data_IF_941302572393
#
_entry.id   IF_941302572393
#
_cell.length_a   1.000
_cell.length_b   1.000
_cell.length_c   1.000
_cell.angle_alpha   90.00
_cell.angle_beta   90.00
_cell.angle_gamma   90.00
#
_symmetry.space_group_name_H-M   'P 1'
#
loop_
_entity.id
_entity.type
_entity.pdbx_description
1 polymer ?
#
# COMPACT_ATOMS: atom_id res chain seq x y z
N UNK A 1 -10.41 2.66 17.72
CA UNK A 1 -10.12 3.39 19.17
C UNK A 1 -10.59 1.52 19.96
N UNK A 2 -10.00 1.98 20.99
CA UNK A 2 -10.23 0.41 21.70
C UNK A 2 -11.57 0.06 22.73
N UNK A 3 -12.67 0.62 21.71
CA UNK A 3 -14.01 0.14 22.05
C UNK A 3 -14.48 -1.30 21.63
N UNK A 4 -15.16 -1.69 22.33
CA UNK A 4 -15.72 -3.09 21.70
C UNK A 4 -16.53 -3.26 20.24
N UNK A 5 -16.38 -2.09 19.15
CA UNK A 5 -17.01 -1.69 17.96
C UNK A 5 -16.38 -1.69 17.35
N UNK A 6 -16.97 -2.42 15.80
CA UNK A 6 -16.13 -2.38 14.60
C UNK A 6 -16.29 -0.95 14.37
N UNK A 7 -15.24 -0.44 13.22
CA UNK A 7 -15.74 0.85 12.60
C UNK A 7 -15.71 0.51 11.06
N UNK A 8 -15.98 1.29 10.06
CA UNK A 8 -15.90 1.44 8.68
C UNK A 8 -15.48 2.33 8.14
N UNK A 9 -14.45 2.76 7.44
CA UNK A 9 -13.84 3.94 6.66
C UNK A 9 -13.46 3.26 5.14
N UNK A 10 -13.66 4.92 4.58
CA UNK A 10 -13.67 4.71 3.48
C UNK A 10 -13.98 5.97 2.82
N UNK A 11 -12.78 5.93 1.47
CA UNK A 11 -12.94 7.19 1.22
C UNK A 11 -13.63 7.60 0.21
N UNK A 12 -13.94 8.66 0.17
CA UNK A 12 -14.92 8.91 -1.27
C UNK A 12 -14.38 10.39 -2.26
N UNK A 13 -14.95 10.51 -3.44
CA UNK A 13 -14.76 11.31 -4.03
C UNK A 13 -15.26 12.88 -4.18
N UNK A 14 -15.57 13.10 -2.96
CA UNK A 14 -15.83 14.36 -2.49
C UNK A 14 -15.25 15.04 -1.43
N UNK A 15 -13.74 14.21 -1.40
CA UNK A 15 -12.94 15.14 -0.89
C UNK A 15 -12.39 14.26 0.88
N UNK A 16 -13.52 13.58 1.09
CA UNK A 16 -13.90 13.44 2.23
C UNK A 16 -13.08 11.70 2.35
N UNK A 17 -13.04 11.26 3.98
CA UNK A 17 -13.02 9.99 4.90
C UNK A 17 -13.57 10.11 5.60
N UNK A 18 -14.77 9.17 5.24
CA UNK A 18 -16.07 8.76 6.34
C UNK A 18 -15.66 7.84 7.63
N UNK A 19 -16.07 7.47 8.61
CA UNK A 19 -16.03 6.71 9.54
C UNK A 19 -17.23 6.52 10.27
N UNK A 20 -17.98 5.16 9.75
CA UNK A 20 -19.22 4.86 10.36
C UNK A 20 -18.68 3.72 11.58
N UNK A 21 -19.77 3.51 12.43
CA UNK A 21 -20.10 2.45 13.33
C UNK A 21 -20.96 1.38 12.61
N UNK A 22 -21.05 -0.12 12.78
CA UNK A 22 -21.82 -1.19 12.06
C UNK A 22 -22.82 -0.86 12.26
N UNK A 23 -23.69 0.35 12.96
CA UNK A 23 -24.70 0.30 13.29
C UNK A 23 -25.17 1.57 12.61
N UNK A 24 -24.45 2.35 11.60
CA UNK A 24 -24.51 3.31 10.38
C UNK A 24 -24.44 4.65 11.26
N UNK A 25 -24.07 4.95 12.55
CA UNK A 25 -23.90 6.59 13.11
C UNK A 25 -22.49 6.80 12.46
N UNK A 26 -22.40 7.91 11.98
CA UNK A 26 -21.44 8.55 11.99
C UNK A 26 -20.41 9.15 13.51
N UNK A 27 -19.03 8.78 13.00
CA UNK A 27 -18.09 8.85 14.06
C UNK A 27 -17.86 10.01 14.68
N UNK A 28 -18.21 10.50 15.66
CA UNK A 28 -17.50 12.03 16.16
C UNK A 28 -15.64 12.37 15.41
N UNK A 29 -16.33 13.42 14.79
CA UNK A 29 -14.95 14.01 14.45
C UNK A 29 -14.28 13.60 12.74
N UNK A 30 -15.52 12.86 12.05
CA UNK A 30 -15.44 12.66 10.56
C UNK A 30 -16.79 13.40 10.48
N UNK A 31 -16.82 13.32 9.03
CA UNK A 31 -15.94 13.21 7.85
C UNK A 31 -14.39 14.24 8.09
N UNK A 32 -13.24 13.45 7.87
CA UNK A 32 -11.98 13.83 7.62
C UNK A 32 -11.76 14.65 5.91
N UNK A 33 -11.81 16.21 5.74
CA UNK A 33 -11.69 16.55 4.59
C UNK A 33 -10.57 16.66 4.10
N UNK A 34 -9.80 16.30 2.69
CA UNK A 34 -8.88 16.10 2.81
C UNK A 34 -8.86 17.33 1.24
N UNK A 35 -7.65 17.41 0.79
CA UNK A 35 -7.50 18.38 -0.34
C UNK A 35 -7.78 18.43 -1.64
N UNK A 36 -8.31 16.71 -1.48
CA UNK A 36 -9.04 16.14 -2.82
C UNK A 36 -9.38 15.01 -3.20
N UNK A 37 -9.93 14.52 -4.08
CA UNK A 37 -10.63 13.31 -3.56
C UNK A 37 -9.86 12.12 -2.94
N UNK A 38 -10.47 11.13 -2.66
CA UNK A 38 -9.74 9.41 -1.89
C UNK A 38 -10.04 8.73 -2.54
N UNK A 39 -9.12 8.34 -3.74
CA UNK A 39 -9.86 6.85 -3.97
C UNK A 39 -9.10 5.70 -3.16
N UNK A 40 -8.18 6.35 -3.03
CA UNK A 40 -7.48 4.99 -2.11
C UNK A 40 -8.40 4.07 -1.25
N UNK A 41 -8.24 3.04 -0.28
CA UNK A 41 -8.81 2.53 0.49
C UNK A 41 -7.88 2.54 1.06
N UNK A 42 -8.34 3.12 2.85
CA UNK A 42 -7.82 3.01 4.29
C UNK A 42 -7.14 1.90 4.55
N UNK A 43 -5.85 1.59 4.99
CA UNK A 43 -5.37 0.85 5.98
C UNK A 43 -5.47 1.50 7.07
N UNK A 44 -5.46 0.29 8.82
CA UNK A 44 -5.45 0.76 9.36
C UNK A 44 -4.56 -0.12 10.27
N UNK A 45 -3.46 0.32 11.60
CA UNK A 45 -3.02 -0.10 11.99
C UNK A 45 -2.09 0.80 13.26
N UNK A 46 -1.36 0.16 14.12
CA UNK A 46 -0.83 1.35 15.33
C UNK A 46 0.61 1.17 14.46
N UNK A 47 0.97 2.29 13.99
CA UNK A 47 2.04 2.31 12.87
C UNK A 47 2.75 2.97 14.01
N UNK A 48 3.14 3.81 15.13
CA UNK A 48 4.21 4.38 16.25
C UNK A 48 4.35 3.72 17.66
N UNK A 49 3.39 2.37 17.82
CA UNK A 49 3.57 1.29 19.10
C UNK A 49 2.76 2.85 19.81
N UNK A 50 1.93 3.47 19.84
CA UNK A 50 1.63 3.43 21.34
C UNK A 50 -0.60 3.14 21.43
N UNK A 51 -0.26 2.01 20.86
CA UNK A 51 -1.19 0.97 21.64
C UNK A 51 -2.97 1.89 20.71
N UNK A 52 -2.77 2.63 20.10
CA UNK A 52 -3.81 3.06 19.42
C UNK A 52 -3.41 2.79 17.76
N UNK A 53 -4.87 2.35 16.88
CA UNK A 53 -4.51 2.68 15.55
C UNK A 53 -4.70 3.61 14.98
N UNK A 54 -3.67 3.96 13.89
CA UNK A 54 -4.37 4.82 13.15
C UNK A 54 -4.48 4.69 11.74
N UNK A 55 -4.99 5.38 10.36
CA UNK A 55 -6.15 5.02 9.52
C UNK A 55 -5.07 5.85 8.36
N UNK A 56 -4.67 5.55 7.95
CA UNK A 56 -3.90 5.69 6.41
C UNK A 56 -4.40 5.61 5.31
N UNK A 57 -4.36 6.69 4.54
CA UNK A 57 -4.71 7.09 3.42
C UNK A 57 -4.28 7.95 2.28
N UNK A 58 -4.09 7.84 1.03
CA UNK A 58 -3.89 8.37 -0.20
C UNK A 58 -5.31 9.09 -0.65
N UNK A 59 -4.62 10.86 -1.01
CA UNK A 59 -5.70 11.37 -1.85
C UNK A 59 -5.24 11.67 -3.05
N UNK A 60 -6.12 12.30 -4.14
CA UNK A 60 -5.48 13.07 -5.30
C UNK A 60 -4.88 14.40 -5.20
N UNK A 61 -4.65 14.84 -4.09
CA UNK A 61 -3.63 16.30 -3.84
C UNK A 61 -2.53 15.79 -3.71
N UNK A 62 -2.07 14.78 -3.79
CA UNK A 62 -0.53 14.43 -3.42
C UNK A 62 -0.61 14.07 -1.87
N UNK A 63 -1.19 13.99 -1.12
CA UNK A 63 -0.82 13.39 0.20
C UNK A 63 -1.02 12.18 0.74
N UNK A 64 -0.42 11.38 1.84
CA UNK A 64 -0.73 10.15 2.11
C UNK A 64 -1.14 11.05 3.78
N UNK A 65 -1.73 10.36 4.15
CA UNK A 65 -2.66 11.00 5.60
C UNK A 65 -2.55 10.07 6.80
N UNK A 66 -1.91 10.37 7.83
CA UNK A 66 -2.01 9.35 9.18
C UNK A 66 -2.84 10.29 9.75
N UNK A 67 -4.24 9.67 9.94
CA UNK A 67 -5.03 10.27 11.37
C UNK A 67 -5.30 9.16 12.54
N UNK A 68 -5.92 9.61 13.66
CA UNK A 68 -6.29 8.95 14.68
C UNK A 68 -7.45 8.65 14.49
N UNK A 69 -8.08 7.41 15.36
CA UNK A 69 -9.34 7.35 15.44
C UNK A 69 -10.05 8.28 15.64
N UNK A 70 -9.82 9.55 15.70
CA UNK A 70 -11.19 10.47 16.35
C UNK A 70 -11.17 11.37 15.03
N UNK A 71 -9.90 11.14 14.28
CA UNK A 71 -10.23 12.06 12.86
C UNK A 71 -8.88 13.55 12.75
N UNK A 72 -8.35 12.86 14.12
CA UNK A 72 -7.43 14.40 14.23
C UNK A 72 -5.94 13.75 13.22
N UNK A 73 -5.31 14.45 12.69
CA UNK A 73 -4.36 14.68 11.98
C UNK A 73 -3.34 14.62 12.69
N UNK A 74 -2.80 13.50 11.89
CA UNK A 74 -0.83 13.35 12.73
C UNK A 74 0.13 13.54 11.86
N UNK A 75 -0.10 12.92 10.31
CA UNK A 75 0.69 13.69 9.45
C UNK A 75 -0.09 13.68 8.28
N UNK A 76 0.64 14.88 7.28
CA UNK A 76 0.13 14.65 5.96
C UNK A 76 1.63 15.18 5.20
N UNK A 77 2.37 13.81 4.59
CA UNK A 77 3.28 13.52 3.53
C UNK A 77 2.61 13.92 2.41
N UNK A 78 3.84 15.18 2.03
CA UNK A 78 3.37 15.25 1.03
C UNK A 78 4.18 15.57 -0.20
N UNK A 79 3.50 14.92 -1.28
CA UNK A 79 4.36 14.21 -2.63
C UNK A 79 4.11 14.77 -4.05
N UNK A 80 4.61 14.56 -4.57
CA UNK A 80 4.21 15.25 -6.38
C UNK A 80 3.47 13.47 -7.18
N UNK A 81 2.54 13.59 -7.67
CA UNK A 81 1.30 12.72 -7.95
C UNK A 81 0.12 12.29 -7.13
N UNK A 82 -0.77 11.33 -7.63
CA UNK A 82 -1.56 11.07 -6.75
C UNK A 82 -1.53 9.76 -6.09
N UNK A 83 -1.93 9.52 -5.06
CA UNK A 83 -1.89 8.55 -3.83
C UNK A 83 -3.39 7.99 -4.73
N UNK A 84 -3.47 6.79 -5.03
CA UNK A 84 -4.77 6.05 -5.96
C UNK A 84 -4.62 4.76 -5.21
N UNK A 85 -3.78 3.91 -5.28
CA UNK A 85 -3.67 2.47 -4.67
C UNK A 85 -3.92 2.57 -2.99
N UNK A 86 -4.22 1.38 -2.56
CA UNK A 86 -3.90 1.24 -0.54
C UNK A 86 -2.48 1.21 -0.22
N UNK A 87 -2.64 1.77 0.91
CA UNK A 87 -1.23 1.99 1.30
C UNK A 87 -1.05 0.64 2.08
N UNK A 88 -0.03 0.04 2.16
CA UNK A 88 0.35 -1.44 3.25
C UNK A 88 1.20 -1.47 4.31
N UNK A 89 0.89 -1.79 5.35
CA UNK A 89 1.29 -1.56 6.64
C UNK A 89 2.30 -3.38 7.04
N UNK A 90 3.35 -2.51 7.36
CA UNK A 90 4.57 -3.86 7.71
C UNK A 90 6.17 -3.14 8.58
N UNK A 91 6.35 -4.31 9.31
CA UNK A 91 7.60 -3.65 9.93
C UNK A 91 8.72 -3.76 8.71
N UNK A 92 9.42 -3.12 8.31
CA UNK A 92 10.16 -3.34 7.02
C UNK A 92 12.13 -3.52 7.74
N UNK A 93 11.65 -2.88 8.78
CA UNK A 93 13.58 -2.61 9.10
C UNK A 93 13.91 -3.00 10.45
N UNK A 94 13.01 -4.27 11.18
CA UNK A 94 12.75 -4.90 12.31
C UNK A 94 12.75 -3.97 13.59
N UNK A 95 12.02 -2.55 13.46
CA UNK A 95 12.29 -1.44 14.81
C UNK A 95 10.95 -1.91 15.72
N UNK A 96 9.78 -2.80 14.73
CA UNK A 96 8.75 -3.27 15.64
C UNK A 96 7.58 -1.86 15.20
N UNK A 97 7.94 -0.63 15.07
CA UNK A 97 6.19 -0.19 14.17
C UNK A 97 6.79 -0.03 12.75
N UNK A 98 5.61 0.24 12.34
CA UNK A 98 4.87 -0.14 11.09
C UNK A 98 5.25 0.85 9.67
N UNK A 99 6.27 0.61 8.80
CA UNK A 99 6.68 1.55 7.34
C UNK A 99 4.88 1.19 6.71
N UNK A 100 4.85 2.71 6.15
CA UNK A 100 3.66 3.00 5.34
C UNK A 100 4.53 2.72 3.92
N UNK A 101 3.85 1.57 3.36
CA UNK A 101 4.17 1.35 1.76
C UNK A 101 3.20 1.99 0.77
N UNK A 102 3.57 2.72 -0.48
CA UNK A 102 2.04 3.40 -1.18
C UNK A 102 3.06 3.50 -2.49
N UNK A 103 2.26 3.71 -3.25
CA UNK A 103 2.65 4.02 -4.90
C UNK A 103 2.22 5.68 -5.12
N UNK A 104 2.11 5.91 -6.22
CA UNK A 104 2.45 7.49 -6.94
C UNK A 104 1.96 7.44 -8.36
N UNK A 105 1.26 8.19 -8.88
CA UNK A 105 1.08 8.47 -10.09
C UNK A 105 1.02 9.89 -10.26
N UNK A 106 1.99 9.61 -11.58
CA UNK A 106 2.45 11.36 -11.62
C UNK A 106 2.64 11.25 -13.15
N UNK A 107 1.64 12.08 -14.21
CA UNK A 107 1.76 11.93 -15.83
C UNK A 107 1.78 10.05 -16.08
N UNK A 108 2.49 10.18 -16.82
CA UNK A 108 2.77 8.77 -17.06
C UNK A 108 4.14 7.71 -16.26
N UNK A 109 4.30 7.94 -14.91
CA UNK A 109 4.87 7.39 -14.11
C UNK A 109 4.53 7.02 -12.93
N UNK A 110 5.32 6.74 -12.04
CA UNK A 110 5.02 6.26 -10.80
C UNK A 110 6.37 6.48 -10.04
N UNK A 111 6.05 6.59 -8.21
CA UNK A 111 7.06 5.88 -7.42
C UNK A 111 6.55 5.21 -6.46
N UNK A 112 7.39 4.34 -5.77
CA UNK A 112 6.69 3.48 -4.59
C UNK A 112 7.73 4.10 -3.71
N UNK A 113 7.17 4.51 -2.79
CA UNK A 113 7.36 4.58 -1.34
C UNK A 113 7.28 3.83 -0.15
N UNK A 114 8.06 4.07 0.52
CA UNK A 114 8.11 3.35 2.36
C UNK A 114 8.68 4.19 2.86
N UNK A 115 8.17 4.58 4.34
CA UNK A 115 8.60 5.78 5.03
C UNK A 115 7.72 5.30 6.34
N UNK A 116 8.43 5.41 7.57
CA UNK A 116 8.18 5.41 8.86
C UNK A 116 7.08 6.24 9.08
N UNK A 117 6.02 6.17 10.02
CA UNK A 117 4.95 7.49 10.55
C UNK A 117 5.31 8.73 10.69
N UNK A 118 6.50 8.99 11.39
CA UNK A 118 6.94 10.31 10.89
C UNK A 118 7.41 10.85 10.12
N UNK A 119 6.73 10.42 8.75
CA UNK A 119 7.27 10.85 7.22
C UNK A 119 8.44 10.83 7.08
N UNK A 120 9.36 10.29 7.89
CA UNK A 120 10.67 10.40 7.33
C UNK A 120 10.67 8.70 5.97
N UNK A 121 11.49 8.59 4.70
CA UNK A 121 11.78 7.16 4.15
C UNK A 121 12.42 7.09 4.75
N UNK A 122 12.10 5.54 4.65
CA UNK A 122 13.52 4.67 4.40
C UNK A 122 14.34 4.47 3.68
N UNK A 123 15.87 3.60 3.85
CA UNK A 123 16.71 3.74 2.77
C UNK A 123 16.84 3.25 1.61
N UNK A 124 16.70 3.92 0.39
CA UNK A 124 16.56 3.20 -0.77
C UNK A 124 15.37 4.11 -1.62
N UNK A 125 14.17 4.31 -0.68
CA UNK A 125 13.35 4.65 -1.22
C UNK A 125 13.35 6.80 -1.05
N UNK A 126 12.10 6.88 -2.00
CA UNK A 126 11.21 6.31 -2.95
C UNK A 126 12.21 5.63 -4.40
N UNK A 127 11.92 4.52 -4.86
CA UNK A 127 12.01 3.90 -5.62
C UNK A 127 11.38 4.22 -7.53
N UNK A 128 11.98 5.37 -8.67
CA UNK A 128 11.55 5.13 -9.43
C UNK A 128 11.34 3.96 -10.33
N UNK A 129 10.32 3.49 -10.77
CA UNK A 129 10.21 2.35 -11.95
C UNK A 129 10.05 3.33 -13.22
N UNK A 130 9.43 3.99 -13.68
CA UNK A 130 9.55 5.04 -14.85
C UNK A 130 8.18 4.30 -15.24
N UNK A 131 7.13 3.97 -14.91
CA UNK A 131 6.16 2.95 -15.07
C UNK A 131 4.52 3.48 -14.30
N UNK A 132 3.27 3.32 -14.72
CA UNK A 132 2.42 3.66 -13.85
C UNK A 132 1.89 3.03 -13.19
N UNK A 133 1.95 3.53 -11.16
CA UNK A 133 0.77 2.27 -10.54
C UNK A 133 -0.29 3.22 -9.75
N UNK A 134 -1.25 2.56 -9.97
CA UNK A 134 -2.34 2.94 -9.90
C UNK A 134 -3.02 1.96 -8.63
N UNK A 135 -2.50 1.03 -7.75
CA UNK A 135 -2.81 -0.03 -7.09
C UNK A 135 -1.97 0.10 -6.24
N UNK A 136 -2.20 -0.63 -4.86
CA UNK A 136 -1.52 -0.58 -3.96
C UNK A 136 -0.48 -2.22 -4.18
N UNK A 137 0.65 -1.84 -3.32
CA UNK A 137 1.73 -2.97 -2.94
C UNK A 137 1.52 -3.80 -2.50
N UNK A 138 1.86 -5.57 -2.65
CA UNK A 138 1.76 -6.40 -1.52
C UNK A 138 2.63 -6.86 -0.76
N UNK A 139 2.91 -6.22 0.07
CA UNK A 139 4.41 -6.70 1.52
C UNK A 139 3.84 -8.53 1.97
N UNK A 140 5.16 -9.12 2.02
CA UNK A 140 5.58 -9.93 2.59
C UNK A 140 6.95 -11.00 2.40
N UNK A 141 7.33 -12.06 2.81
CA UNK A 141 8.44 -12.50 2.78
C UNK A 141 8.11 -13.56 2.07
N UNK A 142 8.71 -13.53 0.38
CA UNK A 142 8.70 -14.41 -0.60
C UNK A 142 9.14 -15.35 0.01
N UNK A 143 10.56 -15.71 0.36
CA UNK A 143 11.41 -16.95 0.19
C UNK A 143 11.47 -17.72 1.40
N UNK A 144 10.30 -17.13 2.43
CA UNK A 144 10.13 -17.75 4.26
C UNK A 144 11.61 -17.65 4.87
N UNK A 145 12.42 -16.48 4.31
CA UNK A 145 13.96 -16.34 4.93
C UNK A 145 14.43 -15.91 6.17
N UNK A 146 12.80 -14.55 6.36
CA UNK A 146 12.93 -13.52 7.70
C UNK A 146 13.07 -11.60 6.57
N UNK A 147 13.29 -12.22 5.47
CA UNK A 147 13.36 -10.68 4.52
C UNK A 147 11.92 -10.33 4.20
N UNK A 148 11.62 -9.16 4.10
CA UNK A 148 10.47 -8.82 3.88
C UNK A 148 11.27 -8.44 2.41
N UNK A 149 9.54 -8.39 1.60
CA UNK A 149 9.59 -7.73 -0.22
C UNK A 149 8.75 -7.16 -0.47
N UNK A 150 8.73 -6.51 -1.22
CA UNK A 150 7.84 -5.40 -1.95
C UNK A 150 7.24 -5.65 -3.01
N UNK A 151 5.87 -5.88 -3.26
CA UNK A 151 5.69 -6.16 -4.88
C UNK A 151 4.58 -5.59 -5.32
N UNK A 152 4.70 -5.00 -6.50
CA UNK A 152 4.02 -4.10 -6.92
C UNK A 152 3.76 -4.28 -8.32
N UNK A 153 2.55 -4.33 -9.20
CA UNK A 153 2.17 -4.69 -10.61
C UNK A 153 2.17 -2.84 -11.26
N UNK A 154 2.29 -3.28 -12.39
CA UNK A 154 2.20 -1.60 -12.99
C UNK A 154 1.32 -1.68 -13.85
N UNK A 155 0.69 -0.45 -14.58
CA UNK A 155 -0.51 -0.08 -15.16
C UNK A 155 0.43 -0.67 -16.97
N UNK A 156 1.22 -1.07 -17.28
CA UNK A 156 1.92 -1.39 -17.85
C UNK A 156 1.75 -3.23 -18.32
N UNK A 157 3.07 -3.62 -18.03
CA UNK A 157 2.78 -5.06 -18.16
C UNK A 157 3.87 -6.31 -17.07
N UNK A 158 4.86 -4.95 -15.80
CA UNK A 158 5.31 -5.62 -15.21
C UNK A 158 4.61 -5.76 -13.95
N UNK A 159 5.36 -7.37 -13.58
CA UNK A 159 5.64 -7.18 -11.76
C UNK A 159 6.63 -7.19 -11.38
N UNK A 160 6.75 -6.33 -10.38
CA UNK A 160 8.77 -6.43 -9.57
C UNK A 160 8.05 -6.51 -8.35
N UNK A 161 9.52 -7.39 -8.27
CA UNK A 161 9.43 -7.69 -5.93
C UNK A 161 10.79 -7.15 -6.07
N UNK A 162 10.68 -6.17 -4.97
CA UNK A 162 11.79 -4.79 -4.28
C UNK A 162 12.18 -5.20 -2.93
N UNK A 163 13.26 -5.53 -2.85
CA UNK A 163 13.76 -5.48 -1.39
C UNK A 163 13.64 -4.20 -0.44
N UNK A 164 13.94 -4.27 0.55
CA UNK A 164 13.49 -3.37 1.44
C UNK A 164 14.66 -2.34 1.73
N UNK A 165 15.77 -2.43 1.01
CA UNK A 165 16.50 -1.41 0.31
C UNK A 165 16.68 -0.87 -0.76
N UNK A 166 15.27 -0.88 -1.51
CA UNK A 166 15.06 -0.18 -2.69
C UNK A 166 15.20 -0.90 -4.05
N UNK A 167 16.21 -1.79 -3.44
CA UNK A 167 16.65 -2.94 -4.65
C UNK A 167 15.79 -3.69 -5.57
N UNK A 168 15.86 -4.28 -7.21
CA UNK A 168 14.70 -5.01 -7.81
C UNK A 168 15.10 -5.92 -7.42
N UNK A 169 14.67 -7.16 -6.90
CA UNK A 169 15.01 -8.77 -6.53
C UNK A 169 15.68 -9.29 -7.99
N UNK A 170 16.58 -10.19 -7.90
CA UNK A 170 16.60 -10.90 -8.95
C UNK A 170 15.67 -11.75 -9.70
N UNK A 171 15.76 -12.04 -10.82
CA UNK A 171 14.54 -12.75 -10.96
C UNK A 171 13.08 -11.77 -11.76
N UNK A 172 13.26 -10.75 -11.19
CA UNK A 172 12.30 -9.68 -11.73
C UNK A 172 12.88 -8.25 -12.20
N UNK A 173 12.05 -7.78 -13.15
CA UNK A 173 10.56 -7.38 -13.08
C UNK A 173 9.85 -8.65 -14.10
N UNK A 174 9.00 -9.59 -13.88
CA UNK A 174 8.15 -10.63 -14.41
C UNK A 174 7.57 -9.26 -15.90
N UNK A 175 7.67 -9.99 -16.85
CA UNK A 175 7.02 -9.17 -18.06
C UNK A 175 5.75 -9.90 -18.79
N UNK A 176 4.48 -9.62 -18.61
CA UNK A 176 3.28 -9.96 -19.26
C UNK A 176 3.24 -9.63 -20.71
N UNK A 177 1.92 -10.03 -21.05
CA UNK A 177 1.34 -9.56 -22.28
C UNK A 177 1.12 -8.04 -22.28
N UNK A 178 -0.10 -7.79 -21.32
CA UNK A 178 -0.84 -6.82 -21.08
C UNK A 178 -0.81 -5.98 -19.54
N UNK A 179 -1.10 -4.87 -19.42
CA UNK A 179 -1.06 -4.12 -18.22
C UNK A 179 -2.27 -4.67 -17.03
N UNK A 180 -1.85 -5.02 -15.40
CA UNK A 180 -1.85 -5.04 -14.28
C UNK A 180 -2.99 -4.00 -14.04
N UNK A 181 -4.00 -4.35 -13.55
CA UNK A 181 -4.91 -3.35 -12.64
C UNK A 181 -5.60 -3.81 -11.49
N UNK A 182 -4.84 -4.55 -10.63
CA UNK A 182 -5.23 -5.15 -9.74
C UNK A 182 -3.59 -5.34 -8.65
N UNK A 183 -3.87 -5.09 -7.55
CA UNK A 183 -2.42 -5.51 -6.72
C UNK A 183 -2.06 -6.72 -7.08
N UNK A 184 -1.36 -7.17 -6.93
CA UNK A 184 -0.97 -8.74 -6.61
C UNK A 184 -1.45 -9.14 -4.55
N UNK A 185 -1.78 -10.89 -4.77
CA UNK A 185 -1.68 -11.28 -3.34
C UNK A 185 -0.63 -12.54 -3.47
N UNK A 186 0.31 -12.50 -2.19
CA UNK A 186 1.27 -13.37 -1.73
C UNK A 186 0.34 -14.13 -0.86
N UNK A 187 0.66 -15.56 -1.39
CA UNK A 187 0.14 -17.07 -0.78
C UNK A 187 0.85 -17.89 -1.28
N UNK A 188 1.22 -18.61 0.19
CA UNK A 188 1.67 -20.02 -0.23
C UNK A 188 0.66 -20.90 -0.65
N UNK A 189 1.01 -21.58 -1.93
CA UNK A 189 -0.29 -22.12 -2.65
C UNK A 189 -0.06 -24.10 -2.98
N UNK A 190 1.64 -24.08 -2.79
CA UNK A 190 1.91 -24.97 -2.81
C UNK A 190 2.26 -26.21 -1.42
N UNK A 191 2.38 -25.22 -0.54
CA UNK A 191 2.69 -25.56 0.92
C UNK A 191 4.35 -26.03 1.27
N UNK A 192 5.18 -25.21 0.32
CA UNK A 192 6.75 -25.12 0.45
C UNK A 192 7.15 -24.24 1.65
N UNK A 193 6.54 -23.39 2.07
CA UNK A 193 6.50 -22.04 2.65
C UNK A 193 6.90 -20.97 2.10
N UNK A 194 7.28 -20.81 0.62
CA UNK A 194 7.56 -19.76 -0.11
C UNK A 194 6.20 -19.18 -0.69
N UNK A 195 6.31 -17.55 -0.76
CA UNK A 195 4.74 -17.11 -0.86
C UNK A 195 4.87 -17.13 -2.46
N UNK A 196 3.94 -17.51 -3.30
CA UNK A 196 3.37 -17.48 -4.71
C UNK A 196 2.84 -16.20 -5.31
N UNK A 197 3.04 -15.54 -6.06
CA UNK A 197 2.94 -13.97 -6.65
C UNK A 197 1.74 -13.85 -7.48
N UNK A 198 0.65 -13.62 -6.82
CA UNK A 198 -0.63 -13.89 -7.86
C UNK A 198 -1.04 -12.90 -8.25
N UNK A 199 -1.57 -12.42 -9.66
CA UNK A 199 -1.72 -11.46 -10.19
C UNK A 199 -2.74 -11.45 -11.44
N UNK A 200 -4.18 -10.69 -11.55
CA UNK A 200 -4.61 -10.98 -12.63
C UNK A 200 -4.23 -9.44 -13.24
N UNK A 201 -4.39 -10.12 -15.02
CA UNK A 201 -4.03 -9.34 -16.05
C UNK A 201 -5.30 -8.66 -17.25
N UNK A 202 -5.11 -7.93 -18.05
CA UNK A 202 -5.87 -7.59 -18.52
C UNK A 202 -5.71 -8.16 -20.13
N UNK A 203 -5.48 -9.44 -19.97
CA UNK A 203 -5.61 -10.19 -20.71
C UNK A 203 -6.08 -11.69 -20.87
N UNK A 204 -6.99 -11.30 -19.83
CA UNK A 204 -8.03 -12.62 -19.55
C UNK A 204 -7.10 -13.85 -18.35
N UNK A 205 -5.96 -13.38 -18.27
CA UNK A 205 -5.26 -14.27 -17.90
C UNK A 205 -4.88 -14.54 -15.93
N UNK A 206 -4.75 -15.30 -15.43
CA UNK A 206 -4.32 -14.88 -13.95
C UNK A 206 -2.84 -15.73 -13.81
N UNK A 207 -2.13 -14.40 -13.55
CA UNK A 207 -0.40 -15.32 -13.11
C UNK A 207 -0.36 -15.97 -12.12
N UNK A 208 0.22 -16.61 -12.03
CA UNK A 208 0.98 -17.05 -11.07
C UNK A 208 2.88 -17.45 -10.72
N UNK A 209 3.10 -16.92 -10.20
CA UNK A 209 4.62 -16.90 -10.08
C UNK A 209 5.19 -17.16 -8.94
N UNK A 210 6.26 -18.27 -9.14
CA UNK A 210 7.24 -18.17 -7.44
C UNK A 210 7.88 -16.80 -6.75
N UNK A 211 8.20 -16.94 -5.58
CA UNK A 211 9.29 -16.24 -4.87
C UNK A 211 9.90 -15.78 -5.97
N UNK A 212 10.84 -16.56 -7.03
CA UNK A 212 12.10 -15.87 -8.24
C UNK A 212 11.48 -16.08 -9.26
N UNK A 213 10.96 -14.98 -9.59
CA UNK A 213 9.69 -14.83 -10.72
C UNK A 213 9.37 -15.42 -11.96
N UNK A 214 9.54 -16.70 -11.45
CA UNK A 214 9.35 -18.06 -12.76
C UNK A 214 7.98 -18.66 -12.86
N UNK A 215 7.44 -18.66 -13.64
CA UNK A 215 5.79 -19.31 -13.80
C UNK A 215 5.82 -20.95 -13.28
#
# INVERSE_FOLDING_TARGET
>A
DNNAYSEIYFGSEDDNLYSYMIAGNLISGFPFEAGDKIQSSPAAGDVDLDGNNEIVFGSHDGNLYIIDTNGDQELAYSQSGFIIGAPALHDLDGDEDLEIVFTTQSGSSGKLYAIHHTGSNLDGFPVDLGEIMVVGAAVGDLESDGSIDIVVTTYEDHIYAINTDGTIKDGFPFVASHRFKSPATLVDLDGDNDLEIVAGNDDGNLYILHHDGTL
#
